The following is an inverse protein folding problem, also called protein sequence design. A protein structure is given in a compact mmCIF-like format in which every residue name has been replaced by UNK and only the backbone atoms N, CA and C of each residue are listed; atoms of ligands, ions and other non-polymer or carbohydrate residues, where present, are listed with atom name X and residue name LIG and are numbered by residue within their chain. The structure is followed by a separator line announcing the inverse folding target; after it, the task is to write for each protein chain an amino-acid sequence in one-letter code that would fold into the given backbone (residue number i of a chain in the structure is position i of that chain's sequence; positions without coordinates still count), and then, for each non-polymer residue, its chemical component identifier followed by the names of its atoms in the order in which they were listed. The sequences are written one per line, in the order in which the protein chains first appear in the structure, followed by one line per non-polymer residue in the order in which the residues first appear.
data_IF_031571664920
#
_entry.id   IF_031571664920
#
_cell.length_a   1.000
_cell.length_b   1.000
_cell.length_c   1.000
_cell.angle_alpha   90.00
_cell.angle_beta   90.00
_cell.angle_gamma   90.00
#
_symmetry.space_group_name_H-M   'P 1'
#
loop_
_entity.id
_entity.type
_entity.pdbx_description
1 polymer ?
#
# COMPACT_ATOMS: atom_id res chain seq x y z
N UNK A 1 25.48 -52.34 7.98
CA UNK A 1 25.13 -50.94 8.18
C UNK A 1 25.25 -49.80 7.32
N UNK A 2 24.65 -50.43 5.98
CA UNK A 2 24.83 -50.07 4.50
C UNK A 2 23.52 -49.70 4.02
N UNK A 3 22.07 -50.04 4.99
CA UNK A 3 21.22 -49.68 4.42
C UNK A 3 20.10 -48.76 4.67
N UNK A 4 21.13 -47.31 5.76
CA UNK A 4 20.44 -46.71 6.38
C UNK A 4 20.60 -45.15 5.66
N UNK A 5 21.67 -45.22 5.02
CA UNK A 5 21.93 -43.86 4.03
C UNK A 5 21.10 -43.39 2.82
N UNK A 6 20.77 -44.31 2.20
CA UNK A 6 19.57 -44.41 0.92
C UNK A 6 18.28 -43.65 1.39
N UNK A 7 17.88 -44.30 2.38
CA UNK A 7 16.28 -43.27 3.17
C UNK A 7 16.57 -41.69 2.78
N UNK A 8 17.87 -41.31 3.26
CA UNK A 8 17.98 -39.54 3.58
C UNK A 8 17.93 -38.76 1.95
N UNK A 9 18.76 -39.78 1.09
CA UNK A 9 18.78 -38.85 -0.03
C UNK A 9 17.65 -38.90 -0.96
N UNK A 10 16.53 -39.56 -0.69
CA UNK A 10 15.10 -39.51 -1.40
C UNK A 10 14.35 -38.94 -0.75
N UNK A 11 14.42 -38.51 0.42
CA UNK A 11 13.29 -37.29 1.35
C UNK A 11 13.82 -35.52 0.83
N UNK A 12 15.23 -35.69 0.28
CA UNK A 12 15.11 -34.18 -0.15
C UNK A 12 14.87 -33.73 -1.75
N UNK A 13 14.77 -34.52 -2.59
CA UNK A 13 14.30 -34.59 -3.60
C UNK A 13 13.05 -34.17 -3.73
N UNK A 14 11.94 -34.29 -2.90
CA UNK A 14 10.78 -33.54 -3.30
C UNK A 14 10.50 -32.35 -2.41
N UNK A 15 11.51 -31.70 -2.05
CA UNK A 15 10.78 -30.06 -1.81
C UNK A 15 11.23 -29.21 -2.76
N UNK A 16 10.97 -29.89 -3.76
CA UNK A 16 11.82 -28.69 -4.89
C UNK A 16 10.45 -28.73 -6.17
N UNK A 17 9.44 -29.07 -5.70
CA UNK A 17 7.76 -28.70 -6.39
C UNK A 17 7.04 -27.95 -6.10
N UNK A 18 7.05 -27.54 -5.11
CA UNK A 18 6.08 -25.76 -4.70
C UNK A 18 6.98 -24.55 -4.86
N UNK A 19 7.23 -24.41 -6.03
CA UNK A 19 7.62 -22.99 -7.12
C UNK A 19 6.34 -22.13 -7.08
N UNK A 20 5.28 -21.68 -6.46
CA UNK A 20 4.26 -20.78 -6.78
C UNK A 20 4.92 -19.79 -7.47
N UNK A 21 4.27 -19.67 -9.16
CA UNK A 21 4.83 -18.59 -9.76
C UNK A 21 3.32 -17.34 -9.54
N UNK A 22 3.85 -16.46 -8.28
CA UNK A 22 3.05 -15.53 -8.37
C UNK A 22 3.50 -14.10 -8.16
N UNK A 23 5.05 -14.01 -8.63
CA UNK A 23 5.39 -12.97 -8.77
C UNK A 23 6.23 -12.30 -10.20
N UNK A 24 5.05 -12.41 -11.47
CA UNK A 24 5.37 -11.78 -12.48
C UNK A 24 4.46 -11.11 -12.77
N UNK A 25 3.21 -10.38 -12.01
CA UNK A 25 2.17 -10.16 -12.81
C UNK A 25 1.48 -8.82 -11.72
N UNK A 26 2.60 -7.03 -11.67
CA UNK A 26 1.73 -6.57 -11.14
C UNK A 26 3.24 -5.27 -11.79
N UNK A 27 3.37 -5.36 -12.97
CA UNK A 27 3.65 -3.89 -13.65
C UNK A 27 2.44 -4.05 -14.06
N UNK A 28 1.57 -2.90 -14.05
CA UNK A 28 0.91 -2.00 -14.71
C UNK A 28 1.66 0.01 -14.75
N UNK A 29 1.61 0.33 -15.93
CA UNK A 29 2.12 1.37 -16.43
C UNK A 29 1.26 2.63 -15.64
N UNK A 30 1.70 3.65 -15.03
CA UNK A 30 1.79 4.99 -14.82
C UNK A 30 0.83 5.56 -15.57
N UNK A 31 -0.48 5.88 -15.24
CA UNK A 31 -1.07 6.67 -15.74
C UNK A 31 -1.11 8.07 -15.22
N UNK A 32 -0.85 8.88 -16.04
CA UNK A 32 0.14 10.40 -16.04
C UNK A 32 -0.27 11.36 -14.98
N UNK A 33 0.76 12.07 -13.73
CA UNK A 33 -0.04 12.79 -13.30
C UNK A 33 -0.13 14.21 -14.18
N UNK A 34 -1.47 14.56 -14.10
CA UNK A 34 -1.71 16.02 -15.18
C UNK A 34 -1.68 16.90 -13.84
N UNK A 35 -0.43 17.45 -14.10
CA UNK A 35 -0.04 19.27 -13.61
C UNK A 35 -1.10 19.66 -14.15
N UNK A 36 -1.26 20.78 -13.63
CA UNK A 36 -2.69 21.96 -13.85
C UNK A 36 -3.91 22.17 -13.44
N UNK A 37 -4.17 21.49 -11.88
CA UNK A 37 -5.47 22.63 -11.62
C UNK A 37 -4.60 24.34 -11.82
N UNK A 38 -5.08 24.53 -12.40
CA UNK A 38 -4.78 26.46 -12.97
C UNK A 38 -6.46 26.79 -11.79
N UNK A 39 -5.66 27.96 -11.21
CA UNK A 39 -6.86 28.70 -10.48
C UNK A 39 -7.79 29.27 -11.58
N UNK A 40 -9.57 29.21 -11.27
CA UNK A 40 -10.21 29.70 -12.15
C UNK A 40 -10.63 31.26 -10.59
N UNK A 41 -10.50 32.12 -11.27
CA UNK A 41 -11.10 33.70 -10.85
C UNK A 41 -13.20 33.72 -11.53
N UNK A 42 -13.48 33.70 -10.08
CA UNK A 42 -15.12 34.22 -10.57
C UNK A 42 -16.05 33.75 -11.49
N UNK A 43 -16.78 33.33 -11.21
CA UNK A 43 -17.76 32.90 -11.45
C UNK A 43 -19.08 33.28 -10.26
N UNK A 44 -19.33 34.71 -10.53
CA UNK A 44 -20.62 35.51 -9.58
C UNK A 44 -21.82 34.69 -9.96
N UNK A 45 -22.56 33.19 -10.00
CA UNK A 45 -23.96 33.56 -9.78
C UNK A 45 -25.04 33.69 -8.64
N UNK A 46 -25.38 35.16 -8.91
CA UNK A 46 -26.49 35.99 -8.32
C UNK A 46 -27.72 34.68 -8.65
N UNK A 47 -28.25 34.58 -7.80
CA UNK A 47 -29.72 33.63 -7.82
C UNK A 47 -29.97 32.68 -6.89
N UNK A 48 -31.50 33.39 -5.74
CA UNK A 48 -31.90 32.02 -5.29
C UNK A 48 -31.96 32.15 -3.57
N UNK A 49 -32.73 33.16 -3.24
CA UNK A 49 -33.24 32.76 -1.90
C UNK A 49 -33.91 31.52 -1.69
N UNK A 50 -33.36 30.63 -0.87
CA UNK A 50 -34.03 29.49 -0.09
C UNK A 50 -33.12 29.31 0.86
N UNK A 51 -33.48 29.37 2.03
CA UNK A 51 -33.00 29.84 3.32
C UNK A 51 -33.02 28.23 3.72
N UNK A 52 -32.67 27.00 3.98
CA UNK A 52 -32.38 25.89 4.22
C UNK A 52 -31.74 26.10 5.50
N UNK A 53 -31.54 25.47 6.75
CA UNK A 53 -30.95 25.63 8.35
C UNK A 53 -29.54 25.13 7.93
N UNK A 54 -28.16 25.99 7.86
CA UNK A 54 -26.95 25.28 7.44
C UNK A 54 -26.74 24.77 8.72
N UNK A 55 -26.77 23.30 9.28
CA UNK A 55 -25.96 22.84 10.05
C UNK A 55 -24.77 22.50 9.86
N UNK A 56 -24.25 23.38 10.88
CA UNK A 56 -22.34 23.03 10.85
C UNK A 56 -22.10 21.53 10.83
N UNK A 57 -21.82 21.32 9.78
CA UNK A 57 -21.46 19.89 9.43
C UNK A 57 -20.61 19.60 10.68
N UNK A 58 -21.04 18.60 11.34
CA UNK A 58 -19.99 17.49 12.35
C UNK A 58 -18.87 17.47 11.40
N UNK A 59 -17.57 17.99 11.47
CA UNK A 59 -16.49 17.40 10.59
C UNK A 59 -16.20 16.10 11.90
N UNK A 60 -16.64 14.53 10.77
CA UNK A 60 -15.67 13.82 11.37
C UNK A 60 -14.36 13.59 11.26
N UNK A 61 -13.84 14.50 11.85
CA UNK A 61 -12.14 14.08 12.30
C UNK A 61 -12.04 12.96 12.77
N UNK A 62 -12.48 11.77 11.96
CA UNK A 62 -11.71 10.79 12.07
C UNK A 62 -10.14 10.75 11.73
N UNK A 63 -9.81 10.41 12.96
CA UNK A 63 -7.87 11.14 12.73
C UNK A 63 -7.23 10.45 12.14
N UNK A 64 -7.59 10.00 10.79
CA UNK A 64 -6.93 9.28 10.29
C UNK A 64 -6.46 10.28 9.39
N UNK A 65 -4.75 10.47 9.12
CA UNK A 65 -4.05 10.71 8.99
C UNK A 65 -4.20 11.68 7.45
N UNK A 66 -3.49 12.68 6.36
CA UNK A 66 -3.36 13.50 5.83
C UNK A 66 -3.21 12.59 4.43
N UNK A 67 -4.39 11.60 4.77
CA UNK A 67 -4.03 10.88 3.12
C UNK A 67 -5.23 10.82 2.34
N UNK A 68 -4.52 11.36 1.12
CA UNK A 68 -5.89 11.20 0.39
C UNK A 68 -7.06 9.98 0.00
N UNK A 69 -8.30 10.17 -0.03
CA UNK A 69 -9.03 8.89 -0.31
C UNK A 69 -8.73 7.53 -1.80
N UNK A 70 -8.36 8.10 -2.57
CA UNK A 70 -8.12 7.83 -3.54
C UNK A 70 -6.34 6.66 -2.80
N UNK A 71 -5.52 7.09 -2.61
CA UNK A 71 -4.50 6.27 -1.55
C UNK A 71 -4.96 5.64 -0.88
N UNK A 72 -5.57 5.45 -0.05
CA UNK A 72 -6.58 4.90 1.03
C UNK A 72 -7.21 3.61 -0.04
N UNK A 73 -7.98 3.98 -1.17
CA UNK A 73 -8.70 2.91 -1.66
C UNK A 73 -7.76 2.03 -2.48
N UNK A 74 -6.44 2.49 -3.11
CA UNK A 74 -5.90 1.60 -3.75
C UNK A 74 -4.81 0.77 -2.83
N UNK A 75 -4.61 1.13 -1.83
CA UNK A 75 -4.30 0.71 -0.56
C UNK A 75 -4.84 -0.66 -0.24
N UNK A 76 -6.32 -0.14 0.04
CA UNK A 76 -7.00 -1.59 0.58
C UNK A 76 -7.27 -2.45 -0.45
N UNK A 77 -7.62 -1.99 -1.72
CA UNK A 77 -7.55 -2.47 -3.20
C UNK A 77 -6.68 -3.85 -3.20
N UNK A 78 -5.31 -2.99 -2.61
CA UNK A 78 -3.96 -3.91 -3.00
C UNK A 78 -4.06 -4.90 -1.98
N UNK A 79 -4.31 -4.60 -0.90
CA UNK A 79 -4.63 -5.82 -0.11
C UNK A 79 -4.90 -6.51 0.10
N UNK A 80 -6.54 -6.81 -0.29
CA UNK A 80 -7.92 -7.26 -0.60
C UNK A 80 -7.00 -8.89 -1.98
N UNK A 81 -6.08 -7.70 -3.02
CA UNK A 81 -5.86 -8.72 -4.01
C UNK A 81 -5.33 -9.78 -3.70
N UNK A 82 -4.74 -9.67 -2.51
CA UNK A 82 -3.52 -10.99 -1.75
C UNK A 82 -4.32 -11.59 -0.81
N UNK A 83 -5.50 -11.59 -0.55
CA UNK A 83 -7.06 -11.87 0.92
C UNK A 83 -7.55 -12.55 0.13
N UNK A 84 -7.89 -12.40 -0.91
CA UNK A 84 -8.96 -12.99 -1.61
C UNK A 84 -10.23 -12.10 -2.13
N UNK A 85 -10.20 -10.97 -1.77
CA UNK A 85 -11.54 -9.84 -2.38
C UNK A 85 -12.52 -10.09 -1.49
N UNK A 86 -13.04 -10.62 -0.98
CA UNK A 86 -13.67 -10.85 0.08
C UNK A 86 -14.63 -9.36 1.09
N UNK A 87 -15.47 -9.54 1.59
CA UNK A 87 -16.07 -8.40 2.32
C UNK A 87 -15.49 -8.66 3.88
N UNK A 88 -15.05 -9.93 4.40
CA UNK A 88 -14.12 -9.79 5.76
C UNK A 88 -12.45 -9.55 5.18
N UNK A 89 -12.16 -9.57 4.05
CA UNK A 89 -10.51 -9.53 3.99
C UNK A 89 -11.14 -7.69 3.39
N UNK A 90 -11.70 -7.28 2.91
CA UNK A 90 -12.28 -5.63 3.00
C UNK A 90 -12.18 -5.22 4.11
N UNK A 91 -12.31 -5.98 5.82
CA UNK A 91 -12.92 -5.24 6.88
C UNK A 91 -11.47 -4.99 7.35
N UNK A 92 -10.39 -6.43 6.96
CA UNK A 92 -9.19 -6.45 7.68
C UNK A 92 -8.30 -5.72 7.08
N UNK A 93 -8.51 -5.23 6.13
CA UNK A 93 -7.72 -5.11 4.81
C UNK A 93 -7.70 -3.03 5.63
N UNK A 94 -9.29 -2.61 5.38
CA UNK A 94 -9.11 -1.65 6.59
C UNK A 94 -8.91 -0.81 7.36
N UNK A 95 -9.05 -1.87 8.06
CA UNK A 95 -7.92 -1.91 9.73
C UNK A 95 -6.72 -1.87 9.39
N UNK A 96 -6.17 -2.68 8.76
CA UNK A 96 -4.71 -2.51 8.18
C UNK A 96 -4.29 -0.88 7.89
N UNK A 97 -5.37 -0.41 6.47
CA UNK A 97 -4.58 0.99 6.42
C UNK A 97 -4.79 2.00 7.35
N UNK A 98 -6.03 1.86 8.36
CA UNK A 98 -6.33 2.81 9.52
C UNK A 98 -4.96 2.97 10.47
N UNK A 99 -3.99 1.77 10.91
CA UNK A 99 -3.18 1.18 11.78
C UNK A 99 -2.03 1.82 10.48
N UNK A 100 -2.06 1.64 9.86
CA UNK A 100 -0.74 2.00 9.04
C UNK A 100 -0.70 3.60 8.67
N UNK A 101 -1.54 3.89 8.52
CA UNK A 101 -2.08 6.00 8.61
C UNK A 101 -1.84 6.49 9.90
N UNK A 102 -2.13 6.02 11.04
CA UNK A 102 -1.92 6.18 12.52
C UNK A 102 -0.43 6.23 12.70
N UNK A 103 0.53 5.63 12.16
CA UNK A 103 2.09 5.00 12.09
C UNK A 103 2.86 6.17 11.08
N UNK A 104 2.41 6.25 9.84
CA UNK A 104 3.09 7.11 9.43
C UNK A 104 2.58 7.92 8.55
N UNK A 105 3.57 9.66 8.24
CA UNK A 105 2.82 10.54 7.53
C UNK A 105 2.56 9.74 6.00
N UNK A 106 1.47 10.75 5.38
CA UNK A 106 1.36 10.79 4.16
C UNK A 106 2.90 11.10 3.07
N UNK A 107 3.53 12.16 3.37
CA UNK A 107 4.77 12.17 2.99
C UNK A 107 5.84 11.02 3.11
N UNK A 108 5.72 10.71 4.15
CA UNK A 108 6.82 9.47 4.18
C UNK A 108 5.94 8.14 3.56
N UNK A 109 4.85 7.95 3.39
CA UNK A 109 4.68 6.73 2.31
C UNK A 109 4.87 7.34 0.82
N UNK A 110 4.52 8.06 0.50
CA UNK A 110 4.51 8.58 -0.95
C UNK A 110 6.19 8.18 -1.17
N UNK A 111 7.30 9.07 -0.04
CA UNK A 111 8.31 8.97 -0.56
C UNK A 111 8.96 6.99 -0.55
N UNK A 112 8.59 5.90 0.50
CA UNK A 112 8.89 4.67 0.23
C UNK A 112 8.11 4.41 -1.17
N UNK A 113 6.75 4.43 -1.24
CA UNK A 113 6.58 4.14 -2.34
C UNK A 113 7.42 4.40 -3.58
N UNK A 114 7.82 5.51 -4.00
CA UNK A 114 8.39 5.96 -4.84
C UNK A 114 9.47 4.84 -4.74
N UNK A 115 10.58 5.09 -3.44
CA UNK A 115 11.80 4.08 -3.29
C UNK A 115 11.06 2.62 -3.84
N UNK A 116 10.21 1.84 -3.51
CA UNK A 116 9.63 0.51 -3.75
C UNK A 116 9.29 0.54 -5.65
N UNK A 117 8.56 1.44 -6.26
CA UNK A 117 8.54 1.61 -7.71
C UNK A 117 9.64 1.66 -8.80
N UNK A 118 10.67 2.78 -8.35
CA UNK A 118 11.81 2.78 -8.59
C UNK A 118 12.91 1.42 -8.58
N UNK A 119 13.18 1.13 -7.36
CA UNK A 119 13.74 -0.11 -6.85
C UNK A 119 13.54 -1.33 -8.00
N UNK A 120 12.09 -1.14 -8.16
CA UNK A 120 11.88 -2.60 -9.33
C UNK A 120 12.46 -2.73 -10.66
N UNK A 121 13.13 -1.22 -10.98
CA UNK A 121 14.08 -0.86 -12.39
C UNK A 121 14.91 -1.69 -12.62
N UNK A 122 15.26 -2.55 -13.23
CA UNK A 122 16.31 -3.71 -13.96
C UNK A 122 17.54 -3.40 -14.01
N UNK A 123 18.99 -3.69 -13.55
CA UNK A 123 19.95 -3.37 -13.92
C UNK A 123 20.31 -2.20 -12.59
N UNK A 124 21.78 -1.52 -12.96
CA UNK A 124 22.64 -0.89 -11.94
C UNK A 124 21.68 0.48 -11.28
N UNK A 125 20.86 1.25 -12.35
CA UNK A 125 20.36 2.07 -12.11
C UNK A 125 19.02 1.58 -10.87
N UNK A 126 18.44 0.52 -10.31
CA UNK A 126 17.73 -0.37 -9.77
C UNK A 126 17.83 -0.14 -8.16
N UNK A 127 19.21 -0.52 -8.52
CA UNK A 127 20.43 -0.82 -7.37
C UNK A 127 20.18 0.56 -5.96
N UNK A 128 20.57 1.45 -6.99
CA UNK A 128 21.03 2.75 -6.65
C UNK A 128 19.61 2.74 -5.59
N UNK A 129 18.49 3.05 -5.92
CA UNK A 129 17.08 3.39 -5.40
C UNK A 129 16.91 2.50 -4.07
N UNK A 130 17.25 1.01 -3.81
CA UNK A 130 17.39 -0.09 -3.04
C UNK A 130 18.23 -0.03 -1.60
N UNK A 131 19.36 0.91 -2.21
CA UNK A 131 20.73 0.82 -1.15
C UNK A 131 20.41 2.05 -0.36
N UNK A 132 20.55 3.12 -0.77
CA UNK A 132 21.07 4.70 -0.21
C UNK A 132 20.27 4.06 1.61
N UNK A 133 20.31 5.24 1.83
CA UNK A 133 20.13 5.15 3.66
C UNK A 133 19.10 5.63 3.31
N UNK A 134 17.79 6.69 2.94
CA UNK A 134 17.03 7.03 3.05
C UNK A 134 15.67 6.22 2.43
N UNK A 135 16.21 5.28 1.64
CA UNK A 135 15.36 4.60 0.63
C UNK A 135 15.43 3.35 1.90
N UNK A 136 16.82 2.88 2.84
CA UNK A 136 15.96 1.73 3.83
C UNK A 136 15.01 2.16 4.93
N UNK A 137 15.53 3.36 5.08
CA UNK A 137 14.76 4.39 5.77
C UNK A 137 13.13 4.72 6.01
N UNK A 138 12.95 5.03 4.93
CA UNK A 138 11.51 5.15 4.32
C UNK A 138 10.70 3.70 4.47
N UNK A 139 11.60 2.46 3.45
CA UNK A 139 10.80 1.41 3.15
C UNK A 139 10.96 0.47 4.85
N UNK A 140 11.85 1.28 5.63
CA UNK A 140 11.68 0.51 7.16
C UNK A 140 10.76 0.62 7.98
N UNK A 141 10.32 2.23 7.70
CA UNK A 141 9.33 2.65 8.55
C UNK A 141 7.93 2.26 8.18
N UNK A 142 7.74 2.40 6.64
CA UNK A 142 6.47 2.24 5.95
C UNK A 142 6.21 0.00 6.36
N UNK A 143 7.49 -0.63 6.04
CA UNK A 143 7.05 -2.22 6.99
C UNK A 143 7.21 -2.50 8.12
N UNK A 144 7.37 -1.53 8.90
CA UNK A 144 7.55 -1.80 10.54
C UNK A 144 5.70 -1.50 10.94
N UNK A 145 5.31 -0.35 10.49
CA UNK A 145 3.71 -0.30 10.47
C UNK A 145 3.27 -1.31 9.64
N UNK A 146 3.53 -2.02 8.89
CA UNK A 146 2.73 -2.98 7.88
C UNK A 146 2.49 -4.13 9.09
N UNK A 147 3.89 -4.52 9.67
CA UNK A 147 4.08 -5.25 10.45
C UNK A 147 3.03 -5.32 11.54
N UNK A 148 2.63 -4.05 12.57
CA UNK A 148 1.97 -3.92 13.41
C UNK A 148 0.74 -3.82 13.19
N UNK A 149 0.47 -3.32 11.98
CA UNK A 149 -1.90 -3.78 11.12
C UNK A 149 -1.48 -5.47 11.18
N UNK A 150 -0.28 -6.23 10.74
CA UNK A 150 -0.58 -7.44 10.71
C UNK A 150 -1.07 -8.11 11.81
N UNK A 151 -0.13 -7.89 13.08
CA UNK A 151 -0.31 -8.20 14.35
C UNK A 151 -2.09 -7.64 14.55
N UNK A 152 -2.26 -6.47 14.50
CA UNK A 152 -3.75 -6.09 14.99
C UNK A 152 -5.09 -6.44 14.56
N UNK A 153 -4.91 -6.64 12.90
CA UNK A 153 -5.85 -6.53 12.55
C UNK A 153 -6.01 -7.92 11.43
N UNK A 154 -5.24 -8.69 11.63
CA UNK A 154 -5.33 -10.28 11.17
C UNK A 154 -5.31 -11.19 11.60
N UNK A 155 -5.18 -10.95 13.09
CA UNK A 155 -5.43 -12.10 14.07
C UNK A 155 -7.04 -12.52 14.09
#
# INVERSE_FOLDING_TARGET
MHRIIASKALAVLAALAFASPALAQQAAPSTEPSAAATAQPGSTLVGGAGASPVLPGMTATAATADYPTVTAADYVFGCMASNGQTRVALERCSCSFDVVASLISYDRYVEASTFLSMGQVTGEKGVLFKTSAESKAAIGDLRRAQAEAEIRCFE
#
